data_IF_224678733605
#
_entry.id   IF_224678733605
#
_cell.length_a   1.000
_cell.length_b   1.000
_cell.length_c   1.000
_cell.angle_alpha   90.00
_cell.angle_beta   90.00
_cell.angle_gamma   90.00
#
_symmetry.space_group_name_H-M   'P 1'
#
loop_
_entity.id
_entity.type
_entity.pdbx_description
1 polymer ?
#
# COMPACT_ATOMS: atom_id res chain seq x y z
N UNK A 1 11.16 12.89 -7.69
CA UNK A 1 9.92 14.32 -7.03
C UNK A 1 10.33 14.05 -5.32
N UNK A 2 9.71 15.49 -4.90
CA UNK A 2 9.68 15.52 -3.55
C UNK A 2 7.74 15.98 -3.64
N UNK A 3 7.25 14.86 -4.23
CA UNK A 3 5.77 15.33 -4.36
C UNK A 3 4.80 14.16 -3.27
N UNK A 4 4.04 15.16 -2.45
CA UNK A 4 3.30 14.84 -1.62
C UNK A 4 1.81 13.84 -1.84
N UNK A 5 1.75 12.55 -1.75
CA UNK A 5 0.56 11.83 -2.10
C UNK A 5 -0.57 11.61 -0.89
N UNK A 6 -1.67 12.00 -1.28
CA UNK A 6 -2.79 12.11 -0.03
C UNK A 6 -3.37 11.26 -0.70
N UNK A 7 -3.88 10.31 0.59
CA UNK A 7 -5.24 9.36 0.35
C UNK A 7 -6.23 9.75 1.09
N UNK A 8 -7.43 10.74 -0.28
CA UNK A 8 -8.74 11.18 0.27
C UNK A 8 -10.12 10.19 0.54
N UNK A 9 -9.69 9.10 1.30
CA UNK A 9 -10.36 7.89 1.16
C UNK A 9 -11.91 8.00 1.12
N UNK A 10 -12.70 9.01 1.51
CA UNK A 10 -14.09 9.08 1.30
C UNK A 10 -14.25 10.01 -0.37
N UNK A 11 -14.00 10.13 -0.64
CA UNK A 11 -13.99 11.19 -2.06
C UNK A 11 -13.41 9.97 -2.93
N UNK A 12 -12.99 8.79 -2.62
CA UNK A 12 -11.98 7.99 -3.97
C UNK A 12 -10.96 8.37 -4.47
N UNK A 13 -9.99 9.07 -4.65
CA UNK A 13 -9.01 9.33 -4.81
C UNK A 13 -7.75 9.67 -3.81
N UNK A 14 -6.47 9.52 -4.65
CA UNK A 14 -5.33 9.71 -4.36
C UNK A 14 -5.17 11.14 -4.67
N UNK A 15 -4.50 12.24 -4.13
CA UNK A 15 -4.35 13.67 -4.44
C UNK A 15 -2.90 14.06 -4.15
N UNK A 16 -2.17 14.51 -5.66
CA UNK A 16 -0.75 14.68 -5.37
C UNK A 16 -0.62 16.31 -5.22
N UNK A 17 0.34 16.75 -4.23
CA UNK A 17 1.12 18.06 -4.22
C UNK A 17 2.37 17.81 -3.99
N UNK A 18 3.07 19.08 -4.35
CA UNK A 18 4.23 19.52 -4.02
C UNK A 18 4.16 19.77 -2.65
N UNK A 19 5.63 19.31 -2.07
CA UNK A 19 6.37 19.58 -0.86
C UNK A 19 6.09 20.78 -0.33
N UNK A 20 5.10 21.96 -0.55
CA UNK A 20 4.79 23.47 -0.54
C UNK A 20 3.11 22.89 -0.21
N UNK A 21 2.57 22.08 -0.66
CA UNK A 21 1.49 21.61 -0.49
C UNK A 21 0.64 22.54 -1.63
N UNK A 22 1.28 22.70 -2.95
CA UNK A 22 0.54 23.51 -4.07
C UNK A 22 0.01 21.98 -4.83
N UNK A 23 -1.19 22.00 -5.34
CA UNK A 23 -2.06 20.54 -5.89
C UNK A 23 -1.43 20.37 -7.15
N UNK A 24 -0.89 19.26 -7.80
CA UNK A 24 -0.01 19.32 -9.07
C UNK A 24 -1.08 18.12 -9.86
N UNK A 25 -2.14 16.77 -9.23
CA UNK A 25 -2.82 16.12 -9.89
C UNK A 25 -3.23 15.05 -9.02
N UNK A 26 -4.21 14.40 -9.27
CA UNK A 26 -5.06 13.13 -8.60
C UNK A 26 -5.38 11.89 -9.63
N UNK A 27 -5.60 10.93 -8.84
CA UNK A 27 -6.28 9.62 -9.12
C UNK A 27 -7.63 9.51 -9.26
N UNK A 28 -7.99 8.94 -9.59
CA UNK A 28 -9.35 7.96 -8.87
C UNK A 28 -9.19 6.50 -8.82
N UNK A 29 -9.78 5.89 -7.46
CA UNK A 29 -8.69 4.79 -7.10
C UNK A 29 -9.95 3.24 -7.55
N UNK A 30 -10.39 3.42 -8.66
CA UNK A 30 -11.47 2.57 -8.78
C UNK A 30 -13.05 3.17 -8.51
N UNK A 31 -13.92 2.22 -8.79
CA UNK A 31 -15.49 2.12 -8.80
C UNK A 31 -15.75 1.80 -6.90
N UNK A 32 -16.87 1.15 -6.28
CA UNK A 32 -17.64 0.79 -5.33
C UNK A 32 -17.35 -1.00 -5.55
N UNK A 33 -16.75 -1.55 -5.29
CA UNK A 33 -16.72 -1.40 -3.36
C UNK A 33 -15.00 -0.62 -2.97
N UNK A 34 -14.42 -0.43 -4.48
CA UNK A 34 -13.42 0.02 -3.56
C UNK A 34 -13.14 1.40 -2.76
N UNK A 35 -12.18 1.01 -1.31
CA UNK A 35 -11.55 2.04 -0.95
C UNK A 35 -10.11 2.04 -0.28
N UNK A 36 -9.54 2.65 -0.80
CA UNK A 36 -8.41 2.96 -0.47
C UNK A 36 -8.20 3.12 1.17
N UNK A 37 -7.78 2.77 2.03
CA UNK A 37 -6.80 3.27 3.44
C UNK A 37 -6.14 3.29 3.85
N UNK A 38 -5.08 3.26 3.06
CA UNK A 38 -3.65 3.65 3.29
C UNK A 38 -2.46 3.88 1.51
N UNK A 39 -1.92 4.52 1.69
CA UNK A 39 -0.94 3.92 0.83
C UNK A 39 0.49 4.50 1.49
N UNK A 40 1.23 3.95 0.76
CA UNK A 40 2.81 3.86 1.07
C UNK A 40 3.89 3.96 0.33
N UNK A 41 4.90 4.67 -0.36
CA UNK A 41 5.61 4.17 -1.32
C UNK A 41 7.20 3.93 -0.71
N UNK A 42 7.46 2.88 -1.79
CA UNK A 42 8.63 2.35 -1.26
C UNK A 42 9.88 2.93 -2.09
N UNK A 43 11.15 2.23 -2.23
CA UNK A 43 12.37 2.58 -2.57
C UNK A 43 12.43 2.64 -3.60
N UNK A 44 11.81 1.87 -4.32
CA UNK A 44 11.91 1.60 -6.16
C UNK A 44 10.44 2.72 -6.79
N UNK A 45 10.35 3.78 -5.62
CA UNK A 45 9.65 4.31 -6.26
C UNK A 45 7.59 3.87 -6.76
N UNK A 46 7.16 2.76 -5.91
CA UNK A 46 6.12 2.49 -6.66
C UNK A 46 5.34 2.66 -5.00
N UNK A 47 3.71 2.73 -5.39
CA UNK A 47 2.87 3.18 -4.62
C UNK A 47 2.29 1.84 -3.99
N UNK A 48 2.66 1.54 -3.17
CA UNK A 48 1.08 0.34 -2.38
C UNK A 48 -0.29 0.88 -1.83
N UNK A 49 -1.07 0.13 -2.02
CA UNK A 49 -2.07 0.39 -1.59
C UNK A 49 -2.54 -0.68 -0.47
N UNK A 50 -3.49 -0.37 0.32
CA UNK A 50 -4.51 -1.82 0.72
C UNK A 50 -5.77 -0.73 0.72
N UNK A 51 -7.11 -1.61 -0.15
CA UNK A 51 -8.13 -1.23 -0.71
C UNK A 51 -9.02 -2.59 0.04
N UNK A 52 -9.71 -1.72 1.28
CA UNK A 52 -10.90 -2.43 1.98
C UNK A 52 -11.85 -3.12 1.58
N UNK A 53 -12.50 -2.30 0.18
CA UNK A 53 -13.75 -2.70 -0.63
C UNK A 53 -13.24 -4.44 -1.10
N UNK A 54 -12.28 -3.92 -1.80
CA UNK A 54 -11.67 -5.72 -2.58
C UNK A 54 -10.58 -6.25 -1.94
N UNK A 55 -10.39 -6.27 -0.61
CA UNK A 55 -9.03 -6.83 0.12
C UNK A 55 -8.03 -7.09 -0.11
N UNK A 56 -7.64 -6.11 -1.16
CA UNK A 56 -6.23 -6.40 -2.14
C UNK A 56 -5.30 -5.57 -1.44
N UNK A 57 -3.98 -6.03 -1.44
CA UNK A 57 -2.69 -4.89 -1.17
C UNK A 57 -2.74 -5.04 -3.20
N UNK A 58 -2.44 -3.49 -3.45
CA UNK A 58 -2.39 -3.06 -5.15
C UNK A 58 -0.89 -2.09 -5.55
N UNK A 59 -0.89 -2.50 -6.09
CA UNK A 59 1.10 -1.57 -6.58
C UNK A 59 0.51 -0.63 -7.80
N UNK A 60 0.82 0.78 -7.76
CA UNK A 60 0.76 1.23 -8.93
C UNK A 60 2.11 1.92 -8.63
N UNK A 61 2.47 2.55 -10.07
CA UNK A 61 3.25 3.71 -10.13
C UNK A 61 3.45 5.11 -9.94
N UNK A 62 4.52 5.57 -9.96
CA UNK A 62 4.11 7.25 -9.31
C UNK A 62 2.87 8.16 -10.55
N UNK A 63 2.24 7.73 -11.76
CA UNK A 63 1.63 8.11 -12.17
C UNK A 63 0.03 7.48 -12.52
N UNK A 64 -0.01 6.56 -11.54
CA UNK A 64 -1.77 5.93 -11.19
C UNK A 64 -1.61 4.74 -11.73
N UNK A 65 -0.72 4.07 -12.64
CA UNK A 65 -1.33 2.96 -13.45
C UNK A 65 -1.06 2.03 -12.37
N UNK A 66 -1.80 0.76 -12.65
CA UNK A 66 -2.05 -0.11 -11.93
C UNK A 66 -0.64 -1.17 -12.63
N UNK A 67 -0.16 -1.40 -11.29
CA UNK A 67 0.65 -2.87 -12.02
C UNK A 67 0.55 -4.26 -11.97
N UNK A 68 0.55 -4.05 -10.45
CA UNK A 68 0.34 -5.85 -9.24
C UNK A 68 -1.06 -5.65 -8.09
N UNK A 69 -1.72 -6.79 -7.52
CA UNK A 69 -2.06 -7.03 -6.84
C UNK A 69 -2.41 -8.40 -6.00
N UNK A 70 -2.48 -8.39 -4.71
CA UNK A 70 -2.24 -9.46 -4.41
C UNK A 70 -3.46 -9.26 -2.89
N UNK A 71 -3.85 -10.59 -2.29
CA UNK A 71 -4.30 -10.41 -0.90
C UNK A 71 -5.63 -11.22 -1.29
N UNK A 72 -6.57 -11.11 0.06
CA UNK A 72 -7.63 -11.67 -0.38
C UNK A 72 -8.73 -11.69 1.34
N UNK A 73 -9.96 -11.56 1.10
CA UNK A 73 -10.70 -11.58 2.21
C UNK A 73 -10.64 -13.30 2.79
N UNK A 74 -10.70 -13.38 4.71
CA UNK A 74 -10.52 -14.44 4.72
C UNK A 74 -10.08 -14.98 6.61
N UNK A 75 -10.11 -15.61 6.84
CA UNK A 75 -9.89 -15.50 8.35
C UNK A 75 -8.64 -16.50 9.10
N UNK A 76 -7.96 -17.03 7.94
CA UNK A 76 -6.30 -18.11 8.30
C UNK A 76 -5.46 -16.79 8.13
N UNK A 77 -4.40 -17.39 8.48
CA UNK A 77 -3.05 -16.97 8.55
C UNK A 77 -2.70 -16.19 7.12
N UNK A 78 -2.41 -14.66 6.19
CA UNK A 78 -2.29 -14.71 5.09
C UNK A 78 -3.53 -14.14 4.32
N UNK A 79 -4.96 -14.16 5.10
CA UNK A 79 -5.89 -13.20 4.40
C UNK A 79 -6.00 -11.77 5.22
N UNK A 80 -6.52 -10.71 4.70
CA UNK A 80 -6.26 -9.19 4.87
C UNK A 80 -7.70 -9.17 5.56
N UNK A 81 -7.96 -8.37 6.59
CA UNK A 81 -9.02 -8.14 7.46
C UNK A 81 -8.97 -6.52 7.99
N UNK A 82 -9.02 -5.80 6.21
CA UNK A 82 -9.14 -4.15 6.71
C UNK A 82 -7.52 -3.72 7.69
N UNK A 83 -6.58 -3.92 6.75
CA UNK A 83 -5.58 -3.19 7.19
C UNK A 83 -5.29 -1.61 6.93
N UNK A 84 -4.64 -0.99 8.07
CA UNK A 84 -4.71 0.57 8.11
C UNK A 84 -3.30 0.99 8.29
N UNK A 85 -2.60 -0.06 8.07
CA UNK A 85 -0.84 0.01 7.86
C UNK A 85 -0.03 -0.92 7.59
N UNK A 86 0.87 -0.80 6.65
CA UNK A 86 2.04 -1.47 6.25
C UNK A 86 3.52 -1.10 6.44
N UNK A 87 4.24 -1.92 6.74
CA UNK A 87 5.96 -1.72 6.88
C UNK A 87 6.77 -2.76 6.08
N UNK A 88 7.81 -2.53 5.71
CA UNK A 88 8.86 -3.25 5.27
C UNK A 88 9.95 -2.97 6.19
N UNK A 89 10.40 -4.09 6.49
CA UNK A 89 12.13 -4.63 7.41
C UNK A 89 13.09 -4.31 6.36
N UNK A 90 14.16 -4.54 6.87
CA UNK A 90 15.86 -4.67 6.36
C UNK A 90 16.12 -5.71 6.10
N UNK A 91 15.37 -6.92 6.50
CA UNK A 91 15.54 -8.24 5.73
C UNK A 91 14.14 -8.66 4.84
N UNK A 92 13.27 -7.64 4.60
CA UNK A 92 12.54 -7.47 3.18
C UNK A 92 11.02 -8.19 3.81
N UNK A 93 11.23 -8.44 5.20
CA UNK A 93 9.89 -9.14 5.89
C UNK A 93 8.61 -8.02 5.86
N UNK A 94 6.85 -8.40 5.53
CA UNK A 94 6.52 -7.49 5.47
C UNK A 94 5.28 -7.30 6.39
N UNK A 95 5.33 -6.34 6.98
CA UNK A 95 3.97 -6.55 8.13
C UNK A 95 3.19 -5.58 7.55
N UNK A 96 1.58 -6.35 8.29
CA UNK A 96 0.23 -5.41 8.03
C UNK A 96 -0.22 -5.12 9.38
N UNK A 97 -0.72 -4.06 10.10
CA UNK A 97 -1.76 -3.90 10.88
C UNK A 97 -3.29 -4.06 10.82
N UNK A 98 -4.19 -4.60 11.14
CA UNK A 98 -5.21 -4.72 10.93
C UNK A 98 -6.34 -4.59 11.61
N UNK A 99 -7.58 -3.51 11.85
CA UNK A 99 -8.47 -3.44 12.64
C UNK A 99 -9.37 -4.10 13.06
N UNK A 100 -9.79 -5.00 12.37
CA UNK A 100 -10.82 -5.86 12.40
C UNK A 100 -10.43 -6.91 13.40
N UNK A 101 -10.83 -8.41 13.27
CA UNK A 101 -10.45 -9.50 13.85
C UNK A 101 -8.78 -10.30 13.14
N UNK A 102 -8.23 -9.20 12.81
CA UNK A 102 -6.45 -9.63 11.98
C UNK A 102 -5.32 -9.47 12.75
N UNK A 103 -5.80 -8.89 13.92
CA UNK A 103 -4.45 -8.24 14.19
C UNK A 103 -3.18 -7.71 13.45
N UNK A 104 -2.04 -8.06 13.89
CA UNK A 104 -0.73 -7.84 12.71
C UNK A 104 -0.24 -9.40 12.23
N UNK A 105 0.18 -9.43 11.66
CA UNK A 105 0.67 -10.00 10.40
C UNK A 105 1.57 -9.66 10.00
N UNK A 106 2.92 -11.01 10.29
CA UNK A 106 4.51 -11.03 9.21
C UNK A 106 4.21 -11.85 8.17
N UNK A 107 4.98 -11.67 7.25
CA UNK A 107 5.43 -12.29 6.16
C UNK A 107 6.50 -11.87 5.37
N UNK A 108 7.08 -13.52 5.28
CA UNK A 108 9.00 -13.80 5.05
C UNK A 108 8.56 -13.65 3.23
N UNK A 109 9.39 -12.85 2.54
CA UNK A 109 9.50 -13.70 1.56
C UNK A 109 10.51 -15.29 1.21
N UNK A 110 9.39 -16.06 0.33
CA UNK A 110 10.18 -17.21 0.03
C UNK A 110 11.85 -17.28 -0.69
N UNK A 111 12.16 -17.92 -0.60
CA UNK A 111 13.74 -18.33 -1.48
C UNK A 111 13.18 -17.76 -2.85
N UNK A 112 14.46 -17.04 -3.25
CA UNK A 112 13.81 -16.51 -4.89
C UNK A 112 12.97 -15.93 -5.08
N UNK A 113 11.80 -15.35 -4.30
CA UNK A 113 10.56 -14.57 -4.41
C UNK A 113 11.04 -13.12 -5.41
N UNK A 114 10.38 -13.02 -6.53
CA UNK A 114 10.93 -11.81 -7.17
C UNK A 114 10.25 -10.39 -6.91
N UNK A 115 11.44 -9.48 -6.57
CA UNK A 115 11.10 -8.97 -5.73
C UNK A 115 10.02 -7.70 -6.15
N UNK A 116 9.59 -7.94 -7.97
CA UNK A 116 8.61 -6.93 -8.51
C UNK A 116 7.18 -6.95 -7.56
N UNK A 117 7.27 -8.42 -7.29
CA UNK A 117 5.92 -8.67 -6.41
C UNK A 117 5.82 -8.86 -4.57
N UNK A 118 7.01 -8.40 -4.59
CA UNK A 118 6.95 -7.98 -2.74
C UNK A 118 6.50 -6.19 -2.54
N UNK A 119 5.93 -5.91 -1.60
CA UNK A 119 6.00 -4.53 -0.99
C UNK A 119 7.48 -3.96 -0.59
N UNK A 120 7.79 -2.97 -1.25
CA UNK A 120 9.07 -2.78 -0.97
C UNK A 120 9.62 -2.06 -0.04
N UNK A 121 11.00 -1.95 0.60
CA UNK A 121 11.13 -0.96 1.56
C UNK A 121 10.87 0.70 1.72
N UNK A 122 10.08 0.98 2.57
CA UNK A 122 10.09 2.56 2.62
C UNK A 122 11.65 3.56 2.16
N UNK A 123 11.94 4.37 1.84
CA UNK A 123 12.37 5.39 1.23
C UNK A 123 13.68 5.89 2.34
N UNK A 124 12.38 5.52 3.56
CA UNK A 124 13.20 5.97 4.77
C UNK A 124 12.58 5.08 5.73
N UNK A 125 13.73 4.21 6.71
CA UNK A 125 13.04 3.32 7.29
C UNK A 125 13.35 4.06 8.95
N UNK A 126 12.10 3.72 9.37
CA UNK A 126 11.67 3.90 11.06
C UNK A 126 13.02 3.31 11.50
N UNK A 127 13.45 2.02 11.04
CA UNK A 127 14.63 1.62 11.97
C UNK A 127 15.91 1.60 11.28
N UNK A 128 17.07 1.98 12.56
CA UNK A 128 18.82 1.94 12.00
C UNK A 128 19.07 0.51 12.72
#
# INVERSE_FOLDING_TARGET
TNNVYVNDRNNHRIQIFTEHGEYLDEWYVGDNPSRIHLVIIDSNRNVWAYDRGTHKVIKYDLEGNFLYQFGTYGLFPGFFWGVHDMAVDQEGNFYVAEVNKGGAQKFSPRPGANPDFLVGRPVYSAWK
#
